data_IF_676835236912
#
_entry.id   IF_676835236912
#
_cell.length_a   1.000
_cell.length_b   1.000
_cell.length_c   1.000
_cell.angle_alpha   90.00
_cell.angle_beta   90.00
_cell.angle_gamma   90.00
#
_symmetry.space_group_name_H-M   'P 1'
#
loop_
_entity.id
_entity.type
_entity.pdbx_description
1 polymer ?
#
# COMPACT_ATOMS: atom_id res chain seq x y z
N UNK A 1 -2.36 11.29 9.53
CA UNK A 1 -1.00 10.96 9.06
C UNK A 1 -0.14 11.58 10.28
N UNK A 2 0.18 10.49 11.41
CA UNK A 2 0.43 11.00 12.45
C UNK A 2 1.56 9.80 13.00
N UNK A 3 2.98 10.40 13.75
CA UNK A 3 3.51 9.34 14.65
C UNK A 3 3.56 9.02 15.51
N UNK A 4 2.63 8.39 15.92
CA UNK A 4 1.76 7.88 17.40
C UNK A 4 2.92 6.76 17.92
N UNK A 5 3.72 6.29 16.96
CA UNK A 5 4.83 4.83 18.01
C UNK A 5 5.77 4.96 17.11
N UNK A 6 7.01 4.87 17.89
CA UNK A 6 8.23 4.67 17.18
C UNK A 6 9.11 3.40 18.44
N UNK A 7 10.12 2.68 17.56
CA UNK A 7 10.81 1.94 18.73
C UNK A 7 12.18 1.96 18.05
N UNK A 8 13.09 2.80 18.33
CA UNK A 8 14.02 2.93 18.18
C UNK A 8 15.43 3.06 19.13
N UNK A 9 16.33 2.62 18.80
CA UNK A 9 17.70 2.57 19.98
C UNK A 9 17.88 3.76 19.87
N UNK A 10 18.20 4.95 20.91
CA UNK A 10 19.26 5.38 21.12
C UNK A 10 18.64 7.16 20.33
N UNK A 11 17.30 6.58 19.36
CA UNK A 11 17.11 7.92 18.82
C UNK A 11 15.14 8.21 19.49
N UNK A 12 15.46 9.24 19.14
CA UNK A 12 13.51 9.63 18.97
C UNK A 12 13.48 11.02 18.54
N UNK A 13 12.48 10.95 17.44
CA UNK A 13 11.82 11.24 16.47
C UNK A 13 11.13 12.86 16.97
N UNK A 14 11.70 13.78 16.91
CA UNK A 14 11.41 15.06 17.83
C UNK A 14 10.73 15.91 16.83
N UNK A 15 9.79 17.24 16.74
CA UNK A 15 9.55 18.63 16.28
C UNK A 15 8.87 18.00 14.71
N UNK A 16 8.27 16.77 14.84
CA UNK A 16 7.38 16.69 12.93
C UNK A 16 6.33 17.94 13.27
N UNK A 17 6.56 17.70 11.93
CA UNK A 17 5.22 18.59 11.51
C UNK A 17 4.33 18.06 11.45
N UNK A 18 3.14 18.91 11.46
CA UNK A 18 1.97 18.18 11.36
C UNK A 18 1.76 17.74 9.99
N UNK A 19 1.19 16.10 9.93
CA UNK A 19 1.28 15.41 8.26
C UNK A 19 -0.12 15.97 7.87
N UNK A 20 0.30 15.88 6.48
CA UNK A 20 -0.98 16.45 5.27
C UNK A 20 -2.27 15.26 5.88
N UNK A 21 -3.24 16.47 5.42
CA UNK A 21 -4.84 15.93 5.97
C UNK A 21 -4.90 14.84 4.89
N UNK A 22 -5.92 13.61 4.99
CA UNK A 22 -6.17 12.30 4.27
C UNK A 22 -6.59 13.21 2.78
N UNK A 23 -6.21 12.05 2.00
CA UNK A 23 -6.93 12.17 0.67
C UNK A 23 -8.51 12.50 0.67
N UNK A 24 -9.11 13.39 -0.02
CA UNK A 24 -10.24 13.45 -0.04
C UNK A 24 -10.79 12.85 -1.84
N UNK A 25 -11.68 11.81 -1.87
CA UNK A 25 -12.08 11.38 -2.83
C UNK A 25 -13.89 11.38 -2.89
N UNK A 26 -14.24 12.67 -2.75
CA UNK A 26 -15.67 12.70 -2.20
C UNK A 26 -16.51 12.12 -0.99
N UNK A 27 -17.14 11.43 -1.41
CA UNK A 27 -17.71 10.34 -0.20
C UNK A 27 -16.75 9.31 0.56
N UNK A 28 -15.38 9.40 0.23
CA UNK A 28 -14.75 8.06 0.58
C UNK A 28 -13.33 9.29 1.01
N UNK A 29 -12.51 8.86 2.36
CA UNK A 29 -11.11 9.62 3.08
C UNK A 29 -10.35 8.55 3.26
N UNK A 30 -9.49 9.01 2.64
CA UNK A 30 -8.45 7.82 2.94
C UNK A 30 -6.62 8.03 2.25
N UNK A 31 -5.74 8.17 3.01
CA UNK A 31 -4.18 8.10 2.19
C UNK A 31 -3.49 6.73 3.24
N UNK A 32 -4.28 5.95 3.83
CA UNK A 32 -3.69 5.06 4.60
C UNK A 32 -4.51 3.92 5.02
N UNK A 33 -5.97 4.37 4.97
CA UNK A 33 -6.89 3.36 4.70
C UNK A 33 -6.32 2.06 4.77
N UNK A 34 -6.91 0.97 5.76
CA UNK A 34 -6.74 -1.02 5.97
C UNK A 34 -5.36 -1.18 5.69
N UNK A 35 -4.13 -0.55 5.76
CA UNK A 35 -2.70 -0.72 5.59
C UNK A 35 -2.41 -1.57 7.16
N UNK A 36 -2.52 -1.16 8.14
CA UNK A 36 -2.94 -1.80 9.34
C UNK A 36 -3.17 -3.41 8.87
N UNK A 37 -4.35 -3.72 8.38
CA UNK A 37 -4.32 -5.23 8.15
C UNK A 37 -3.18 -6.09 6.79
N UNK A 38 -2.82 -5.21 6.24
CA UNK A 38 -1.31 -5.80 5.23
C UNK A 38 -0.65 -6.44 6.39
N UNK A 39 -0.13 -5.41 7.18
CA UNK A 39 0.66 -5.37 8.52
C UNK A 39 0.38 -6.71 9.29
N UNK A 40 -0.65 -6.53 9.34
CA UNK A 40 -1.58 -7.69 10.18
C UNK A 40 -1.23 -9.34 9.43
N UNK A 41 -1.62 -8.91 8.33
CA UNK A 41 -0.98 -10.51 7.62
C UNK A 41 -0.10 -10.78 7.66
N UNK A 42 1.24 -10.09 6.93
CA UNK A 42 2.46 -9.99 7.26
C UNK A 42 3.03 -10.95 8.17
N UNK A 43 2.14 -9.73 9.44
CA UNK A 43 2.62 -10.56 11.03
C UNK A 43 2.21 -12.30 11.25
N UNK A 44 1.06 -12.50 10.56
CA UNK A 44 0.47 -13.44 10.81
C UNK A 44 1.47 -14.73 9.90
N UNK A 45 1.25 -14.04 8.31
CA UNK A 45 1.75 -15.42 7.74
C UNK A 45 3.66 -15.78 8.73
N UNK A 46 4.30 -14.90 8.89
CA UNK A 46 5.57 -14.70 9.06
C UNK A 46 5.64 -15.64 10.82
N UNK A 47 4.62 -15.60 11.44
CA UNK A 47 4.64 -15.88 13.30
C UNK A 47 3.92 -16.63 13.04
N UNK A 48 2.82 -17.16 12.78
CA UNK A 48 1.58 -17.98 13.28
C UNK A 48 1.67 -18.85 12.29
N UNK A 49 1.89 -19.05 11.22
CA UNK A 49 1.61 -19.81 9.98
C UNK A 49 0.15 -19.30 9.25
N UNK A 50 -0.08 -18.20 8.96
CA UNK A 50 -1.22 -17.69 8.52
C UNK A 50 -1.14 -17.87 7.15
N UNK A 51 -2.06 -17.64 6.53
CA UNK A 51 -2.57 -17.70 4.89
C UNK A 51 -2.06 -16.00 4.03
N UNK A 52 -1.17 -16.16 3.07
CA UNK A 52 -0.59 -14.76 2.28
C UNK A 52 -1.42 -14.91 2.13
N UNK A 53 -2.11 -13.14 2.15
CA UNK A 53 -3.15 -12.54 1.43
C UNK A 53 -3.17 -12.59 -0.05
N UNK A 54 -1.70 -11.83 -0.64
CA UNK A 54 -1.36 -11.71 -2.03
C UNK A 54 -0.09 -12.06 -1.99
N UNK A 55 0.42 -12.80 -2.82
CA UNK A 55 1.38 -13.57 -3.30
C UNK A 55 2.25 -12.81 -4.36
N UNK A 56 3.69 -12.82 -4.52
CA UNK A 56 3.67 -12.57 -5.87
C UNK A 56 3.44 -12.86 -7.21
N UNK A 57 3.53 -14.20 -7.44
CA UNK A 57 2.71 -14.56 -8.80
C UNK A 57 1.52 -13.79 -8.99
N UNK A 58 0.43 -13.59 -7.89
CA UNK A 58 -0.90 -12.44 -7.98
C UNK A 58 -0.01 -10.85 -8.42
N UNK A 59 0.48 -10.26 -7.66
CA UNK A 59 1.17 -9.21 -7.70
C UNK A 59 1.66 -9.04 -9.40
N UNK A 60 2.47 -10.29 -10.17
CA UNK A 60 3.36 -10.08 -11.30
C UNK A 60 2.56 -10.30 -12.13
N UNK A 61 0.92 -10.96 -12.19
CA UNK A 61 0.17 -10.97 -12.81
C UNK A 61 -0.95 -9.54 -13.15
N UNK A 62 -1.17 -8.61 -12.09
CA UNK A 62 -1.49 -7.65 -11.90
C UNK A 62 -0.88 -6.64 -12.80
N UNK A 63 0.73 -6.42 -12.16
CA UNK A 63 1.10 -5.49 -13.09
C UNK A 63 1.12 -6.02 -15.04
N UNK A 64 1.47 -7.70 -15.39
CA UNK A 64 1.08 -7.96 -16.70
C UNK A 64 0.25 -7.63 -17.54
N UNK A 65 -1.29 -7.12 -16.48
CA UNK A 65 -2.58 -7.24 -17.29
C UNK A 65 -2.35 -5.45 -17.43
N UNK A 66 -2.24 -4.51 -15.96
CA UNK A 66 -1.74 -3.54 -16.75
C UNK A 66 -1.15 -3.06 -17.89
N UNK A 67 -0.20 -3.26 -18.03
CA UNK A 67 1.06 -3.24 -19.29
C UNK A 67 0.09 -3.60 -20.80
N UNK A 68 -0.52 -4.87 -20.74
CA UNK A 68 -1.25 -5.17 -21.49
C UNK A 68 -2.76 -4.12 -22.04
N UNK A 69 -3.02 -3.45 -21.04
CA UNK A 69 -4.28 -2.25 -21.03
C UNK A 69 -3.57 -1.30 -22.12
N UNK A 70 -2.10 -0.84 -21.26
CA UNK A 70 -1.21 0.45 -21.95
C UNK A 70 -1.31 0.28 -23.35
N UNK A 71 -0.79 -0.88 -23.70
CA UNK A 71 -0.60 -1.81 -24.96
C UNK A 71 -1.32 -1.70 -25.68
N UNK A 72 -2.51 -1.89 -25.20
CA UNK A 72 -3.74 -2.50 -26.34
C UNK A 72 -4.60 -0.94 -26.54
N UNK A 73 -4.36 0.08 -26.05
CA UNK A 73 -4.59 1.47 -25.45
C UNK A 73 -3.64 2.82 -26.56
N UNK A 74 -2.36 2.12 -26.67
CA UNK A 74 -1.42 2.57 -27.54
C UNK A 74 -1.93 2.45 -29.37
N UNK A 75 -1.85 1.15 -29.24
CA UNK A 75 -2.08 0.40 -30.44
C UNK A 75 -3.53 1.07 -30.73
N UNK A 76 -4.47 1.14 -30.14
CA UNK A 76 -5.87 1.68 -30.69
C UNK A 76 -5.80 2.93 -30.86
N UNK A 77 -4.47 4.09 -30.63
CA UNK A 77 -4.09 5.41 -30.59
C UNK A 77 -3.62 5.50 -32.46
N UNK A 78 -2.67 4.48 -33.05
CA UNK A 78 -2.31 4.52 -34.37
C UNK A 78 -2.97 3.93 -35.28
N UNK A 79 -4.52 3.76 -35.23
CA UNK A 79 -5.28 3.25 -36.11
C UNK A 79 -6.16 4.03 -36.11
#
# INVERSE_FOLDING_TARGET
>A
NELEYQHIDGYTVKDLPAGNPPNSYGQYFGSMSNHDKVYENVCDVLSNGGIIATNGFEGLKTVEIIDKIYSASKNSLHE
#
